data_IF_460480156027
#
_entry.id   IF_460480156027
#
_cell.length_a   1.000
_cell.length_b   1.000
_cell.length_c   1.000
_cell.angle_alpha   90.00
_cell.angle_beta   90.00
_cell.angle_gamma   90.00
#
_symmetry.space_group_name_H-M   'P 1'
#
loop_
_entity.id
_entity.type
_entity.pdbx_description
1 polymer ?
#
# COMPACT_ATOMS: atom_id res chain seq x y z
N UNK A 1 4.25 31.98 11.85
CA UNK A 1 4.42 30.60 11.70
C UNK A 1 5.92 30.81 11.23
N UNK A 2 6.46 30.27 12.22
CA UNK A 2 8.40 30.20 11.92
C UNK A 2 8.39 29.16 10.72
N UNK A 3 9.00 29.08 9.75
CA UNK A 3 9.16 28.48 8.70
C UNK A 3 10.33 27.67 8.53
N UNK A 4 10.35 26.47 9.66
CA UNK A 4 11.65 25.32 9.80
C UNK A 4 11.81 24.93 8.60
N UNK A 5 13.10 24.71 8.58
CA UNK A 5 13.43 23.92 7.87
C UNK A 5 12.47 22.80 6.74
N UNK A 6 12.74 22.63 5.29
CA UNK A 6 11.58 22.75 4.77
C UNK A 6 11.69 21.03 4.33
N UNK A 7 12.72 20.60 5.18
CA UNK A 7 12.90 18.88 4.45
C UNK A 7 14.16 18.69 5.32
N UNK A 8 13.27 18.00 6.75
CA UNK A 8 14.18 17.37 7.74
C UNK A 8 14.49 16.03 7.51
N UNK A 9 15.95 15.43 7.86
CA UNK A 9 16.43 13.59 7.57
C UNK A 9 14.65 12.77 8.07
N UNK A 10 14.21 13.52 9.44
CA UNK A 10 13.09 12.53 10.03
C UNK A 10 11.95 12.63 8.59
N UNK A 11 11.60 13.74 8.02
CA UNK A 11 10.73 13.96 6.73
C UNK A 11 11.21 13.21 5.74
N UNK A 12 12.69 12.62 5.78
CA UNK A 12 12.86 11.63 4.50
C UNK A 12 12.76 10.44 4.71
N UNK A 13 13.03 10.39 6.02
CA UNK A 13 12.72 8.79 6.79
C UNK A 13 11.78 8.24 6.29
N UNK A 14 10.30 9.20 6.66
CA UNK A 14 9.06 9.34 6.74
C UNK A 14 8.62 9.30 5.20
N UNK A 15 9.11 10.06 4.44
CA UNK A 15 8.71 9.41 2.55
C UNK A 15 9.63 8.62 1.98
N UNK A 16 10.20 7.97 2.14
CA UNK A 16 11.30 6.81 1.91
C UNK A 16 10.02 5.46 2.30
N UNK A 17 10.10 5.75 3.84
CA UNK A 17 8.84 4.52 4.44
C UNK A 17 7.57 4.35 3.59
N UNK A 18 6.94 5.83 3.19
CA UNK A 18 5.79 6.08 2.65
C UNK A 18 5.91 5.20 0.96
N UNK A 19 7.15 6.07 0.32
CA UNK A 19 7.36 5.46 -0.97
C UNK A 19 7.71 3.50 -1.50
N UNK A 20 8.44 3.19 -0.23
CA UNK A 20 8.58 1.63 0.02
C UNK A 20 7.06 0.70 0.61
N UNK A 21 6.55 1.36 1.07
CA UNK A 21 4.72 1.06 1.58
C UNK A 21 3.77 0.61 0.36
N UNK A 22 3.96 1.99 -0.52
CA UNK A 22 3.48 1.98 -1.85
C UNK A 22 4.20 1.22 -2.81
N UNK A 23 5.09 0.98 -3.09
CA UNK A 23 5.80 0.78 -4.46
C UNK A 23 5.92 -1.08 -3.96
N UNK A 24 5.45 -1.53 -4.62
CA UNK A 24 5.04 -3.24 -4.22
C UNK A 24 3.99 -3.85 -5.07
N UNK A 25 3.00 -4.78 -4.61
CA UNK A 25 2.28 -5.58 -5.37
C UNK A 25 1.37 -5.03 -6.61
N UNK A 26 1.24 -3.92 -6.20
CA UNK A 26 0.61 -2.92 -6.98
C UNK A 26 0.91 -2.81 -8.94
N UNK A 27 2.89 -2.39 -8.84
CA UNK A 27 3.19 -2.65 -10.12
C UNK A 27 3.62 -3.78 -10.34
N UNK A 28 3.75 -5.11 -10.14
CA UNK A 28 3.42 -6.71 -10.07
C UNK A 28 2.23 -6.96 -10.68
N UNK A 29 1.18 -6.44 -10.69
CA UNK A 29 -0.09 -6.50 -11.20
C UNK A 29 -0.72 -5.75 -12.88
N UNK A 30 0.84 -4.52 -12.73
CA UNK A 30 -0.26 -3.70 -13.58
C UNK A 30 0.29 -4.50 -15.11
N UNK A 31 1.10 -5.44 -15.52
CA UNK A 31 0.78 -5.91 -16.87
C UNK A 31 -0.16 -6.45 -16.88
N UNK A 32 -0.80 -7.14 -16.32
CA UNK A 32 -2.11 -7.93 -15.91
C UNK A 32 -2.99 -6.75 -16.06
N UNK A 33 -3.28 -5.74 -15.54
CA UNK A 33 -4.29 -4.79 -15.30
C UNK A 33 -4.39 -3.85 -16.75
N UNK A 34 -2.91 -4.00 -17.50
CA UNK A 34 -2.81 -3.07 -18.57
C UNK A 34 -3.78 -4.17 -20.19
N UNK A 35 -2.64 -5.36 -19.76
CA UNK A 35 -3.28 -6.48 -20.89
C UNK A 35 -4.83 -6.43 -20.97
N UNK A 36 -5.51 -6.42 -20.06
CA UNK A 36 -7.12 -7.00 -20.09
C UNK A 36 -7.73 -5.14 -20.48
N UNK A 37 -7.28 -4.10 -19.34
CA UNK A 37 -8.16 -2.81 -19.70
C UNK A 37 -7.65 -2.07 -21.66
N UNK A 38 -6.20 -2.64 -21.64
CA UNK A 38 -5.54 -1.84 -22.82
C UNK A 38 -4.96 -0.79 -22.81
N UNK A 39 -3.35 -0.41 -23.34
CA UNK A 39 -3.13 0.68 -22.92
C UNK A 39 -3.65 2.00 -22.92
N UNK A 40 -4.22 2.68 -23.73
CA UNK A 40 -4.90 3.72 -23.49
C UNK A 40 -5.99 4.11 -21.77
N UNK A 41 -7.00 3.00 -21.81
CA UNK A 41 -7.90 3.05 -20.68
C UNK A 41 -7.14 2.90 -19.24
N UNK A 42 -5.65 1.90 -19.34
CA UNK A 42 -5.23 1.89 -18.27
C UNK A 42 -4.10 3.01 -17.80
N UNK A 43 -3.55 3.73 -18.79
CA UNK A 43 -2.96 4.75 -18.67
C UNK A 43 -4.22 6.40 -17.96
N UNK A 44 -5.15 6.25 -18.69
CA UNK A 44 -5.97 7.78 -18.50
C UNK A 44 -6.37 6.73 -16.42
N UNK A 45 -6.96 5.57 -16.60
CA UNK A 45 -7.05 5.29 -15.06
C UNK A 45 -6.49 5.02 -14.51
N UNK A 46 -4.93 4.94 -14.67
CA UNK A 46 -3.66 5.24 -13.83
C UNK A 46 -3.66 6.78 -13.65
N UNK A 47 -3.75 7.55 -14.18
CA UNK A 47 -3.63 9.39 -13.97
C UNK A 47 -4.42 9.66 -13.16
N UNK A 48 -5.80 9.26 -13.39
CA UNK A 48 -6.71 10.21 -12.71
C UNK A 48 -6.64 9.24 -11.42
N UNK A 49 -6.52 7.88 -10.56
CA UNK A 49 -6.07 7.26 -9.55
C UNK A 49 -4.83 8.03 -8.71
N UNK A 50 -3.77 8.21 -9.81
CA UNK A 50 -2.56 9.13 -9.25
C UNK A 50 -3.26 10.59 -8.16
N UNK A 51 -3.84 11.34 -9.30
CA UNK A 51 -4.49 12.47 -8.99
C UNK A 51 -5.39 12.64 -7.37
N UNK A 52 -6.33 11.03 -7.83
CA UNK A 52 -7.20 11.29 -6.91
C UNK A 52 -6.54 11.23 -5.29
N UNK A 53 -5.25 9.96 -4.82
CA UNK A 53 -4.62 9.59 -3.89
C UNK A 53 -4.36 10.69 -3.63
N UNK A 54 -3.31 11.83 -4.53
CA UNK A 54 -2.18 13.03 -4.06
C UNK A 54 -3.55 13.69 -3.44
N UNK A 55 -4.47 14.22 -3.97
CA UNK A 55 -5.31 15.05 -3.54
C UNK A 55 -6.09 14.93 -2.25
N UNK A 56 -6.47 13.47 -1.92
CA UNK A 56 -6.88 12.76 -0.98
C UNK A 56 -5.76 12.79 0.17
N UNK A 57 -4.59 12.66 -0.04
CA UNK A 57 -3.72 12.58 0.56
C UNK A 57 -3.22 14.49 1.56
N UNK A 58 -3.37 15.02 0.22
CA UNK A 58 -3.02 16.82 0.51
C UNK A 58 -4.15 16.95 1.26
N UNK A 59 -5.29 16.69 1.22
CA UNK A 59 -6.53 17.07 1.79
C UNK A 59 -6.24 16.86 3.46
N UNK A 60 -6.59 15.23 3.70
CA UNK A 60 -5.96 14.85 4.79
C UNK A 60 -4.92 15.62 5.63
N UNK A 61 -3.86 15.96 4.66
CA UNK A 61 -2.80 16.53 5.54
C UNK A 61 -3.46 18.33 6.56
N UNK A 62 -4.20 18.61 5.52
CA UNK A 62 -4.43 20.18 5.73
C UNK A 62 -5.34 19.85 6.94
N UNK A 63 -6.29 18.85 6.47
CA UNK A 63 -7.71 18.53 8.03
C UNK A 63 -6.67 18.25 9.28
N UNK A 64 -5.72 16.86 9.26
CA UNK A 64 -4.71 16.88 10.13
C UNK A 64 -4.31 17.93 10.57
N UNK A 65 -3.54 19.52 10.40
CA UNK A 65 -3.44 20.59 10.74
C UNK A 65 -4.38 21.41 11.37
N UNK A 66 -5.26 21.40 10.76
CA UNK A 66 -6.60 21.94 11.73
C UNK A 66 -7.23 21.12 12.63
N UNK A 67 -6.87 19.54 12.76
CA UNK A 67 -7.15 18.92 14.32
C UNK A 67 -6.71 19.04 15.19
N UNK A 68 -7.63 19.09 16.59
CA UNK A 68 -7.43 19.12 17.64
C UNK A 68 -6.91 17.90 18.35
N UNK A 69 -5.86 18.16 19.23
CA UNK A 69 -5.09 16.98 19.54
C UNK A 69 -5.52 15.83 20.17
N UNK A 70 -6.91 15.74 20.53
CA UNK A 70 -7.74 14.74 20.66
C UNK A 70 -8.01 13.34 19.52
N UNK A 71 -7.82 14.27 18.40
CA UNK A 71 -8.04 13.33 17.21
C UNK A 71 -6.53 12.85 16.84
N UNK A 72 -6.82 11.36 17.03
CA UNK A 72 -5.60 10.25 16.74
C UNK A 72 -5.64 9.70 16.23
N UNK A 73 -6.85 8.67 15.48
CA UNK A 73 -6.93 7.75 14.64
C UNK A 73 -7.76 8.32 13.33
N UNK A 74 -7.92 7.61 11.90
CA UNK A 74 -8.48 7.90 10.90
C UNK A 74 -10.34 8.28 11.30
N UNK A 75 -10.75 7.13 12.14
CA UNK A 75 -11.71 7.04 12.56
C UNK A 75 -12.24 8.22 13.57
N UNK A 76 -11.09 9.30 14.24
CA UNK A 76 -11.65 9.83 14.97
C UNK A 76 -11.34 11.14 13.94
N UNK A 77 -10.39 11.32 12.71
CA UNK A 77 -10.42 12.24 12.12
C UNK A 77 -11.79 12.72 11.42
N UNK A 78 -12.51 11.15 10.90
CA UNK A 78 -14.04 11.09 10.26
C UNK A 78 -15.04 11.97 11.43
N UNK A 79 -14.85 11.30 12.57
CA UNK A 79 -15.66 11.71 13.41
C UNK A 79 -15.66 13.57 13.54
N UNK A 80 -14.41 13.97 13.62
CA UNK A 80 -14.29 15.33 13.37
C UNK A 80 -14.31 16.13 12.31
N UNK A 81 -14.57 15.42 11.37
CA UNK A 81 -15.28 16.15 10.06
C UNK A 81 -16.33 15.95 9.80
N UNK A 82 -17.06 15.14 10.00
CA UNK A 82 -18.37 14.54 9.37
C UNK A 82 -19.54 13.90 10.55
N UNK A 83 -19.27 13.94 11.93
CA UNK A 83 -19.77 13.74 12.88
C UNK A 83 -19.84 11.85 13.06
N UNK A 84 -20.35 11.18 13.77
CA UNK A 84 -21.10 9.87 13.72
C UNK A 84 -20.90 9.08 12.22
N UNK A 85 -21.40 9.57 11.22
CA UNK A 85 -21.46 8.92 9.92
C UNK A 85 -19.79 9.26 8.82
N UNK A 86 -19.08 10.08 9.43
CA UNK A 86 -17.25 10.00 8.83
C UNK A 86 -16.59 9.49 9.77
N UNK A 87 -17.29 9.05 11.41
CA UNK A 87 -16.72 7.87 11.49
C UNK A 87 -16.46 6.29 11.27
N UNK A 88 -17.82 6.12 10.99
CA UNK A 88 -18.31 4.87 10.61
C UNK A 88 -17.50 4.19 8.65
N UNK A 89 -17.65 5.53 7.88
CA UNK A 89 -17.13 5.52 6.64
C UNK A 89 -15.58 5.46 7.05
N UNK A 90 -15.11 6.13 7.49
CA UNK A 90 -13.47 5.75 7.77
C UNK A 90 -13.13 4.50 8.19
N UNK A 91 -14.00 3.65 9.43
CA UNK A 91 -13.56 2.31 10.00
C UNK A 91 -13.83 1.11 8.68
N UNK A 92 -15.09 1.49 8.09
CA UNK A 92 -15.55 0.12 7.22
C UNK A 92 -14.29 0.35 6.35
N UNK A 93 -14.52 1.35 5.66
CA UNK A 93 -13.52 1.45 4.62
C UNK A 93 -11.97 1.09 4.90
N UNK A 94 -11.64 1.64 6.39
CA UNK A 94 -10.06 1.25 6.56
C UNK A 94 -10.14 -0.56 6.86
N UNK A 95 -11.13 -1.18 7.28
CA UNK A 95 -11.35 -2.40 7.52
C UNK A 95 -11.43 -3.10 6.04
N UNK A 96 -11.88 -2.69 5.52
CA UNK A 96 -12.06 -3.46 4.04
C UNK A 96 -10.93 -3.13 3.08
N UNK A 97 -10.24 -2.40 3.33
CA UNK A 97 -8.69 -2.55 2.86
C UNK A 97 -7.59 -2.95 3.60
N UNK A 98 -7.52 -3.19 4.95
CA UNK A 98 -6.96 -4.32 6.09
C UNK A 98 -7.15 -5.31 5.39
N UNK A 99 -8.30 -5.84 5.32
CA UNK A 99 -8.82 -7.23 4.71
C UNK A 99 -8.79 -7.98 3.21
N UNK A 100 -8.74 -6.73 2.44
CA UNK A 100 -8.99 -6.88 0.70
C UNK A 100 -7.17 -6.97 0.21
N UNK A 101 -6.16 -6.01 0.58
CA UNK A 101 -4.88 -5.46 0.68
C UNK A 101 -4.05 -7.36 0.84
N UNK A 102 -4.33 -8.00 2.10
CA UNK A 102 -3.42 -8.65 2.16
C UNK A 102 -4.21 -10.19 1.28
N UNK A 103 -5.18 -10.00 0.93
CA UNK A 103 -6.15 -11.60 0.09
C UNK A 103 -5.36 -11.26 -1.10
N UNK A 104 -5.37 -9.77 -2.09
CA UNK A 104 -4.77 -10.05 -3.37
C UNK A 104 -3.09 -9.97 -3.02
N UNK A 105 -2.54 -9.99 -2.07
CA UNK A 105 -1.26 -10.07 -2.10
C UNK A 105 -0.98 -11.58 -2.18
N UNK A 106 -1.97 -12.46 -1.03
CA UNK A 106 -1.68 -13.98 -0.80
C UNK A 106 -2.02 -14.31 -2.58
N UNK A 107 -2.93 -14.05 -3.11
CA UNK A 107 -3.35 -14.97 -4.31
C UNK A 107 -2.64 -14.48 -5.25
N UNK A 108 -2.10 -13.23 -5.75
CA UNK A 108 -1.04 -12.84 -6.55
C UNK A 108 0.48 -13.78 -6.25
N UNK A 109 1.01 -13.63 -5.33
CA UNK A 109 2.06 -14.22 -5.05
C UNK A 109 2.08 -15.91 -5.12
N UNK A 110 0.77 -16.43 -4.48
CA UNK A 110 0.33 -17.68 -4.48
C UNK A 110 0.65 -18.20 -6.83
N UNK A 111 -0.18 -17.06 -7.15
CA UNK A 111 0.46 -17.62 -9.08
C UNK A 111 1.20 -16.89 -9.14
N UNK A 112 2.22 -16.38 -8.48
CA UNK A 112 3.64 -16.16 -9.36
C UNK A 112 4.45 -17.13 -8.60
N UNK A 113 4.34 -17.98 -7.45
CA UNK A 113 5.27 -19.30 -7.19
C UNK A 113 4.58 -20.27 -8.23
N UNK A 114 3.33 -20.31 -8.41
CA UNK A 114 3.18 -21.50 -9.43
C UNK A 114 3.66 -21.59 -10.44
N UNK A 115 3.75 -19.93 -10.93
CA UNK A 115 4.34 -19.83 -12.49
C UNK A 115 6.14 -20.35 -12.51
N UNK A 116 6.63 -20.07 -11.50
CA UNK A 116 7.76 -20.24 -11.34
C UNK A 116 8.21 -21.33 -11.11
N UNK A 117 7.80 -22.30 -10.36
CA UNK A 117 8.02 -23.78 -10.12
C UNK A 117 6.53 -24.74 -10.92
N UNK A 118 6.43 -24.77 -11.87
CA UNK A 118 5.45 -25.99 -11.99
C UNK A 118 5.27 -27.07 -12.21
N UNK A 119 4.35 -27.44 -11.84
CA UNK A 119 4.10 -28.94 -11.18
C UNK A 119 4.38 -29.55 -9.88
N UNK A 120 4.66 -28.44 -9.16
CA UNK A 120 5.41 -28.95 -7.91
C UNK A 120 4.41 -28.81 -6.39
N UNK A 121 3.72 -27.51 -6.62
CA UNK A 121 2.07 -28.08 -5.94
C UNK A 121 1.04 -27.16 -6.74
N UNK A 122 0.23 -27.40 -6.25
CA UNK A 122 -1.40 -26.39 -6.24
C UNK A 122 -1.05 -24.77 -5.89
N UNK A 123 -1.84 -24.22 -6.55
CA UNK A 123 -1.61 -22.52 -6.32
C UNK A 123 -2.41 -22.71 -4.86
N UNK A 124 -3.14 -23.46 -4.57
CA UNK A 124 -4.05 -23.26 -3.44
C UNK A 124 -3.19 -23.37 -2.02
N UNK A 125 -1.76 -24.53 -2.27
CA UNK A 125 -0.86 -24.91 -1.54
C UNK A 125 -0.28 -24.01 -1.33
N UNK A 126 0.60 -22.93 -2.52
CA UNK A 126 1.21 -21.89 -2.51
C UNK A 126 0.68 -21.05 -1.73
N UNK A 127 -0.34 -20.35 -1.70
CA UNK A 127 -1.16 -19.57 -0.95
C UNK A 127 -1.08 -19.41 0.73
N UNK A 128 -1.25 -20.83 1.03
CA UNK A 128 -1.28 -21.19 2.29
C UNK A 128 -0.08 -20.99 3.02
N UNK A 129 0.94 -22.01 1.96
CA UNK A 129 2.79 -21.24 2.50
C UNK A 129 2.54 -20.00 2.80
N UNK A 130 2.32 -18.81 1.72
CA UNK A 130 2.75 -17.63 1.70
C UNK A 130 2.26 -17.06 2.72
N UNK A 131 1.13 -17.54 3.31
CA UNK A 131 -0.05 -17.08 4.51
C UNK A 131 0.30 -17.53 6.00
N UNK A 132 1.05 -19.15 6.09
CA UNK A 132 1.87 -19.34 7.08
C UNK A 132 2.97 -18.50 7.21
N UNK A 133 3.89 -18.17 6.07
CA UNK A 133 5.11 -17.30 6.26
C UNK A 133 5.08 -15.69 6.80
N UNK A 134 4.14 -15.05 6.08
CA UNK A 134 3.43 -13.83 6.73
C UNK A 134 2.92 -13.68 7.97
N UNK A 135 2.34 -14.54 8.20
CA UNK A 135 2.22 -14.52 9.87
C UNK A 135 2.84 -14.00 11.20
N UNK A 136 4.17 -14.53 11.41
CA UNK A 136 5.30 -13.51 12.01
C UNK A 136 4.85 -12.50 11.70
N UNK A 137 5.08 -11.35 10.51
CA UNK A 137 4.96 -9.99 10.40
C UNK A 137 3.56 -9.66 11.04
N UNK A 138 2.88 -9.97 11.73
CA UNK A 138 1.24 -9.78 12.03
C UNK A 138 2.04 -9.21 13.50
N UNK A 139 2.83 -9.79 14.14
CA UNK A 139 3.54 -9.86 15.40
C UNK A 139 4.73 -8.14 15.24
N UNK A 140 4.67 -7.54 14.66
CA UNK A 140 5.22 -6.34 14.19
C UNK A 140 4.34 -5.35 14.41
N UNK A 141 4.48 -5.10 16.28
CA UNK A 141 3.39 -3.60 15.99
C UNK A 141 3.67 -2.32 15.95
N UNK A 142 5.15 -2.00 15.03
CA UNK A 142 5.25 -0.65 14.36
C UNK A 142 5.77 -0.53 13.49
N UNK A 143 5.37 0.47 12.94
CA UNK A 143 6.43 0.60 11.27
C UNK A 143 7.57 0.89 11.17
N UNK A 144 8.09 0.91 12.74
CA UNK A 144 9.81 1.55 12.56
C UNK A 144 10.06 0.42 13.06
N UNK A 145 9.75 -1.01 13.09
CA UNK A 145 10.59 -2.45 13.06
C UNK A 145 10.00 -3.10 11.61
N UNK A 146 8.75 -2.62 11.37
CA UNK A 146 8.78 -3.00 10.10
C UNK A 146 9.57 -2.13 8.73
N UNK A 147 9.97 -1.32 8.96
CA UNK A 147 10.57 -0.24 7.96
C UNK A 147 11.67 -1.58 7.04
N UNK A 148 12.47 -2.15 7.41
CA UNK A 148 13.22 -3.16 6.89
C UNK A 148 13.05 -4.50 6.46
N UNK A 149 11.45 -4.67 6.36
CA UNK A 149 11.20 -5.62 5.58
C UNK A 149 10.10 -4.63 4.72
N UNK A 150 9.77 -3.20 4.71
CA UNK A 150 8.92 -2.87 3.74
C UNK A 150 9.97 -2.19 2.60
N UNK A 151 11.63 -2.18 3.34
CA UNK A 151 12.65 -1.70 2.22
C UNK A 151 13.01 -3.19 1.67
N UNK A 152 13.55 -4.02 2.14
CA UNK A 152 13.58 -5.37 1.07
C UNK A 152 12.38 -5.80 0.45
N UNK A 153 10.92 -5.66 0.84
CA UNK A 153 10.27 -5.48 -0.87
C UNK A 153 10.19 -4.76 -1.26
N UNK A 154 10.32 -3.42 -1.37
CA UNK A 154 10.13 -2.36 -2.48
C UNK A 154 10.87 -2.48 -2.98
N UNK A 155 13.28 -3.09 -2.58
CA UNK A 155 14.38 -2.91 -3.35
C UNK A 155 13.77 -4.23 -4.51
N UNK A 156 12.89 -5.40 -3.55
CA UNK A 156 13.13 -6.36 -4.49
C UNK A 156 12.27 -6.67 -5.62
N UNK A 157 10.62 -5.72 -5.61
CA UNK A 157 9.98 -5.01 -6.77
C UNK A 157 10.71 -4.36 -7.55
N UNK A 158 11.46 -3.02 -7.30
CA UNK A 158 12.21 -2.57 -8.03
C UNK A 158 12.98 -3.16 -8.99
N UNK A 159 13.64 -4.21 -8.38
CA UNK A 159 15.23 -5.32 -9.30
C UNK A 159 13.92 -5.91 -9.76
N UNK A 160 12.80 -6.48 -9.51
CA UNK A 160 11.92 -7.49 -10.61
C UNK A 160 11.39 -6.31 -11.81
N UNK A 161 11.08 -5.06 -11.41
CA UNK A 161 10.39 -4.42 -12.71
C UNK A 161 11.98 -3.95 -13.65
N UNK A 162 13.03 -3.40 -13.12
CA UNK A 162 14.02 -3.32 -14.17
C UNK A 162 14.15 -4.81 -14.76
N UNK A 163 14.51 -5.88 -14.29
CA UNK A 163 14.23 -7.19 -14.97
C UNK A 163 13.42 -7.69 -15.70
N UNK A 164 12.14 -7.31 -15.57
CA UNK A 164 10.72 -7.61 -16.25
C UNK A 164 10.87 -6.54 -17.34
N UNK A 165 11.27 -5.43 -17.62
CA UNK A 165 11.10 -4.50 -18.92
C UNK A 165 12.60 -4.70 -19.73
N UNK A 166 13.95 -5.45 -19.06
CA UNK A 166 14.84 -5.85 -19.30
C UNK A 166 14.92 -7.09 -20.21
N UNK A 167 13.99 -7.92 -20.78
CA UNK A 167 13.77 -8.92 -20.90
C UNK A 167 12.45 -8.86 -22.07
#
# INVERSE_FOLDING_TARGET
MAKGPFFTAEDAKSAFNLFCCIYGVGTLGMPGNFSRAGPYLAVVAMAFMAFANIYASITMSKVMLLAPKSVKTFGDLGQWCMGPIGRWLCIISQMGSCLLIPCVFLVLGGSLLDGLFPGAFSQTTWIIFMALMVLPVCLVPTLKEGAGAAFAGCLGTIIADILGVAV
#
